data_IF_495526037204
#
_entry.id   IF_495526037204
#
_cell.length_a   1.000
_cell.length_b   1.000
_cell.length_c   1.000
_cell.angle_alpha   90.00
_cell.angle_beta   90.00
_cell.angle_gamma   90.00
#
_symmetry.space_group_name_H-M   'P 1'
#
loop_
_entity.id
_entity.type
_entity.pdbx_description
1 polymer ?
#
# COMPACT_ATOMS: atom_id res chain seq x y z
N UNK A 1 -15.41 -15.63 -8.21
CA UNK A 1 -15.97 -14.80 -7.85
C UNK A 1 -15.85 -13.69 -8.27
N UNK A 2 -17.11 -12.26 -8.96
CA UNK A 2 -15.88 -11.42 -9.57
C UNK A 2 -16.58 -10.03 -8.08
N UNK A 3 -16.29 -10.33 -6.75
CA UNK A 3 -16.63 -9.39 -5.75
C UNK A 3 -16.22 -7.67 -5.84
N UNK A 4 -14.90 -7.95 -6.81
CA UNK A 4 -14.20 -6.24 -6.88
C UNK A 4 -14.18 -5.90 -8.57
N UNK A 5 -15.14 -6.69 -9.23
CA UNK A 5 -15.27 -5.78 -10.59
C UNK A 5 -15.51 -4.27 -11.22
N UNK A 6 -14.56 -3.82 -11.67
CA UNK A 6 -14.93 -2.05 -11.50
C UNK A 6 -14.05 -1.88 -10.19
N UNK A 7 -13.70 -2.21 -9.37
CA UNK A 7 -13.72 -1.60 -7.89
C UNK A 7 -12.14 -1.36 -8.80
N UNK A 8 -11.51 -0.15 -8.16
CA UNK A 8 -10.30 0.19 -7.76
C UNK A 8 -9.42 0.10 -6.69
N UNK A 9 -8.31 -0.35 -6.45
CA UNK A 9 -7.72 -0.66 -5.32
C UNK A 9 -6.54 -0.47 -5.18
N UNK A 10 -5.88 0.56 -4.73
CA UNK A 10 -4.42 0.87 -4.17
C UNK A 10 -4.22 0.08 -2.83
N UNK A 11 -2.97 -0.75 -3.37
CA UNK A 11 -1.80 -1.74 -2.30
C UNK A 11 -0.58 -0.69 -2.30
N UNK A 12 0.26 -0.34 -0.88
CA UNK A 12 1.38 -0.15 -0.57
C UNK A 12 2.26 -1.10 -0.24
N UNK A 13 3.49 -1.19 -0.69
CA UNK A 13 4.21 -2.49 -0.30
C UNK A 13 3.96 -3.33 -1.07
N UNK A 14 3.70 -3.32 -2.50
CA UNK A 14 3.21 -4.62 -3.18
C UNK A 14 3.73 -5.15 -4.24
N UNK A 15 4.68 -4.63 -4.58
CA UNK A 15 6.06 -5.00 -5.46
C UNK A 15 6.59 -6.50 -5.48
N UNK A 16 6.29 -7.24 -3.74
CA UNK A 16 6.76 -8.38 -3.59
C UNK A 16 5.94 -9.14 -2.43
N UNK A 17 6.41 -10.29 -1.67
CA UNK A 17 5.62 -10.44 -0.50
C UNK A 17 3.99 -10.35 -0.25
N UNK A 18 4.02 -10.02 0.90
CA UNK A 18 2.35 -9.75 1.04
C UNK A 18 1.78 -8.82 0.20
N UNK A 19 2.04 -7.85 0.56
CA UNK A 19 1.60 -6.95 -0.70
C UNK A 19 1.33 -7.44 -1.96
N UNK A 20 2.28 -7.78 -2.32
CA UNK A 20 1.77 -8.67 -3.80
C UNK A 20 0.81 -9.75 -3.89
N UNK A 21 0.84 -10.03 -3.36
CA UNK A 21 0.15 -11.41 -2.38
C UNK A 21 -1.76 -11.00 -2.69
N UNK A 22 -1.32 -10.20 -1.86
CA UNK A 22 -2.95 -8.91 -1.27
C UNK A 22 -3.94 -8.80 -3.13
N UNK A 23 -2.68 -7.99 -3.94
CA UNK A 23 -2.94 -7.18 -5.14
C UNK A 23 -3.46 -8.20 -5.94
N UNK A 24 -2.38 -9.81 -6.07
CA UNK A 24 -3.07 -10.54 -7.02
C UNK A 24 -4.15 -10.92 -6.44
N UNK A 25 -5.05 -11.43 -5.08
CA UNK A 25 -6.25 -11.61 -4.91
C UNK A 25 -7.33 -11.08 -5.11
N UNK A 26 -7.27 -10.00 -5.35
CA UNK A 26 -8.16 -8.32 -5.52
C UNK A 26 -8.15 -8.64 -7.08
N UNK A 27 -7.31 -8.69 -7.66
CA UNK A 27 -6.97 -9.02 -9.17
C UNK A 27 -7.72 -10.03 -10.12
N UNK A 28 -7.74 -10.92 -8.89
CA UNK A 28 -8.29 -12.48 -9.51
C UNK A 28 -9.98 -12.19 -9.56
N UNK A 29 -10.34 -11.37 -8.58
CA UNK A 29 -11.41 -10.94 -8.79
C UNK A 29 -11.97 -9.59 -8.99
N UNK A 30 -11.07 -9.59 -10.49
CA UNK A 30 -11.54 -8.57 -11.48
C UNK A 30 -11.59 -6.56 -10.81
N UNK A 31 -10.69 -6.68 -10.13
CA UNK A 31 -10.31 -5.32 -9.52
C UNK A 31 -9.40 -4.77 -10.59
N UNK A 32 -9.36 -3.29 -10.79
CA UNK A 32 -8.50 -2.73 -11.12
C UNK A 32 -6.97 -2.38 -10.28
N UNK A 33 -6.21 -3.00 -10.07
CA UNK A 33 -5.50 -3.12 -9.12
C UNK A 33 -4.25 -1.69 -9.64
N UNK A 34 -3.96 -1.16 -8.14
CA UNK A 34 -2.91 0.04 -8.55
C UNK A 34 -1.50 -0.54 -7.34
N UNK A 35 -0.34 -0.32 -8.22
CA UNK A 35 0.24 -1.65 -6.98
C UNK A 35 1.40 -0.39 -6.76
N UNK A 36 1.76 -0.01 -5.66
CA UNK A 36 2.83 0.83 -5.21
C UNK A 36 3.87 0.48 -4.04
N UNK A 37 5.25 0.91 -4.55
CA UNK A 37 6.40 0.57 -4.08
C UNK A 37 7.05 1.61 -4.01
N UNK A 38 7.99 1.82 -2.67
CA UNK A 38 9.26 2.75 -3.37
C UNK A 38 10.63 1.79 -4.28
N UNK A 39 10.47 0.60 -4.54
CA UNK A 39 10.96 0.33 -5.16
C UNK A 39 10.68 -0.14 -6.94
N UNK A 40 11.94 -0.19 -7.91
CA UNK A 40 11.25 -0.29 -9.14
C UNK A 40 10.72 -1.33 -9.28
N UNK A 41 10.79 -3.03 -8.60
CA UNK A 41 10.69 -4.04 -8.56
C UNK A 41 8.97 -4.26 -8.81
N UNK A 42 8.30 -3.00 -8.20
CA UNK A 42 6.89 -3.21 -8.39
C UNK A 42 6.07 -2.63 -9.94
N UNK A 43 6.43 -2.49 -10.84
CA UNK A 43 6.78 -2.16 -12.52
C UNK A 43 7.09 -4.22 -12.98
N UNK A 44 7.89 -4.61 -12.56
CA UNK A 44 8.10 -5.79 -12.87
C UNK A 44 6.72 -6.63 -12.60
N UNK A 45 6.41 -6.43 -11.36
CA UNK A 45 5.18 -7.10 -10.48
C UNK A 45 4.08 -6.45 -11.51
N UNK A 46 3.68 -5.50 -11.81
CA UNK A 46 2.78 -4.74 -12.84
C UNK A 46 2.48 -5.55 -14.20
N UNK A 47 4.02 -5.53 -14.55
CA UNK A 47 4.03 -6.81 -16.02
C UNK A 47 3.58 -7.79 -16.03
N UNK A 48 4.14 -8.91 -14.81
CA UNK A 48 3.61 -10.19 -14.95
C UNK A 48 2.04 -10.05 -13.94
N UNK A 49 1.31 -9.37 -13.48
CA UNK A 49 -0.39 -9.44 -13.83
C UNK A 49 -0.78 -8.75 -14.76
N UNK A 50 -0.68 -7.92 -15.97
CA UNK A 50 -0.96 -7.84 -16.94
C UNK A 50 -0.67 -9.11 -18.03
N UNK A 51 0.20 -9.77 -17.92
CA UNK A 51 0.85 -10.89 -18.50
C UNK A 51 -0.10 -12.23 -18.25
N UNK A 52 -0.46 -12.34 -16.71
CA UNK A 52 -1.59 -13.03 -16.62
C UNK A 52 -3.47 -12.52 -16.96
N UNK A 53 -3.06 -11.38 -17.62
CA UNK A 53 -4.78 -10.60 -18.71
C UNK A 53 -5.59 -9.97 -17.01
N UNK A 54 -4.60 -9.70 -15.81
CA UNK A 54 -5.20 -8.59 -14.79
C UNK A 54 -5.10 -7.36 -15.42
N UNK A 55 -6.24 -6.76 -14.92
CA UNK A 55 -6.15 -4.92 -14.89
C UNK A 55 -5.01 -4.59 -14.15
N UNK A 56 -3.95 -3.83 -14.05
CA UNK A 56 -2.94 -3.32 -13.18
C UNK A 56 -2.67 -2.35 -13.66
N UNK A 57 -1.89 -1.50 -12.29
CA UNK A 57 -0.53 -0.53 -13.01
C UNK A 57 0.05 -0.11 -11.72
N UNK A 58 0.93 0.28 -12.02
CA UNK A 58 2.04 0.61 -10.87
C UNK A 58 2.33 2.44 -10.53
N UNK A 59 2.48 2.50 -9.82
CA UNK A 59 3.30 3.40 -9.51
C UNK A 59 4.41 3.48 -8.57
N UNK A 60 5.40 4.17 -8.51
CA UNK A 60 6.81 4.07 -7.39
C UNK A 60 6.56 5.42 -6.33
N UNK A 61 6.31 4.90 -5.16
CA UNK A 61 6.07 5.78 -4.27
C UNK A 61 6.49 5.85 -3.06
N UNK A 62 7.30 6.96 -2.28
CA UNK A 62 7.67 6.33 -0.75
C UNK A 62 6.60 6.84 0.09
N UNK A 63 5.86 6.13 0.52
CA UNK A 63 4.58 6.63 1.63
C UNK A 63 4.94 7.46 2.94
N UNK A 64 6.21 7.80 3.21
CA UNK A 64 6.82 8.58 4.12
C UNK A 64 6.84 10.30 3.21
N UNK A 65 7.04 10.42 1.73
CA UNK A 65 7.01 11.67 1.40
C UNK A 65 5.17 12.02 0.72
N UNK A 66 4.62 12.61 1.76
CA UNK A 66 3.18 13.10 1.02
C UNK A 66 2.81 13.39 0.20
N UNK A 67 3.84 14.43 -0.71
CA UNK A 67 3.60 14.91 -2.30
C UNK A 67 3.61 13.16 -3.27
N UNK A 68 4.22 12.47 -2.80
CA UNK A 68 4.14 10.74 -3.47
C UNK A 68 3.22 10.11 -3.32
N UNK A 69 2.65 10.16 -1.95
CA UNK A 69 1.35 9.49 -1.30
C UNK A 69 0.24 10.28 -1.78
N UNK A 70 0.17 11.89 -2.24
CA UNK A 70 -0.63 12.54 -3.24
C UNK A 70 -0.82 12.01 -4.37
N UNK A 71 0.36 11.79 -5.43
CA UNK A 71 0.41 11.72 -6.67
C UNK A 71 0.15 10.46 -6.69
N UNK A 72 0.41 8.84 -6.05
CA UNK A 72 -0.09 8.10 -6.24
C UNK A 72 -1.91 8.22 -6.21
N UNK A 73 -2.45 8.41 -5.00
CA UNK A 73 -3.88 8.60 -5.31
C UNK A 73 -4.31 9.55 -6.52
N UNK A 74 -3.73 10.52 -7.42
CA UNK A 74 -4.07 11.00 -8.43
C UNK A 74 -4.33 10.22 -9.04
N UNK A 75 -2.82 9.42 -9.26
CA UNK A 75 -3.04 7.99 -10.80
C UNK A 75 -3.55 7.37 -10.84
N UNK A 76 -4.04 6.94 -9.18
CA UNK A 76 -5.07 5.88 -9.23
C UNK A 76 -6.43 6.53 -9.96
N UNK A 77 -7.06 7.68 -9.24
CA UNK A 77 -8.33 8.36 -9.94
C UNK A 77 -7.71 8.50 -11.22
N UNK A 78 -6.88 8.65 -11.74
CA UNK A 78 -6.60 9.04 -13.58
C UNK A 78 -6.96 7.91 -14.28
N UNK A 79 -6.32 6.79 -13.74
CA UNK A 79 -6.28 5.82 -14.45
C UNK A 79 -7.80 4.98 -14.11
N UNK A 80 -8.28 4.98 -13.37
CA UNK A 80 -8.71 4.39 -12.86
C UNK A 80 -10.38 4.61 -12.52
N UNK A 81 -10.45 5.75 -12.33
CA UNK A 81 -12.03 6.59 -11.38
C UNK A 81 -11.84 6.50 -10.06
N UNK A 82 -13.08 6.35 -8.91
CA UNK A 82 -13.10 6.19 -8.25
C UNK A 82 -12.53 4.96 -7.28
N UNK A 83 -11.60 5.79 -5.89
CA UNK A 83 -10.66 4.74 -5.73
C UNK A 83 -11.85 3.97 -4.13
N UNK A 84 -11.93 2.91 -4.05
CA UNK A 84 -12.89 2.69 -3.25
C UNK A 84 -12.33 1.55 -2.24
N UNK A 85 -10.90 1.05 -2.67
CA UNK A 85 -10.41 0.14 -1.64
C UNK A 85 -8.78 1.07 -1.52
N UNK A 86 -8.21 1.19 -0.19
CA UNK A 86 -7.05 1.08 0.00
C UNK A 86 -6.18 0.29 0.97
N UNK A 87 -5.71 -0.13 0.53
CA UNK A 87 -3.96 -1.41 1.47
C UNK A 87 -2.55 -0.60 1.59
N UNK A 88 -2.88 -0.41 2.90
CA UNK A 88 -1.33 0.37 3.74
C UNK A 88 -0.59 -0.76 3.94
N UNK A 89 0.20 -1.70 3.21
CA UNK A 89 0.72 -2.31 3.80
C UNK A 89 2.43 -2.34 3.56
N UNK A 90 2.33 -1.26 3.17
CA UNK A 90 4.27 -0.78 3.24
C UNK A 90 4.83 -0.76 4.44
N UNK A 91 5.77 -1.17 5.06
CA UNK A 91 5.94 -1.48 6.38
C UNK A 91 7.26 -1.95 6.32
N UNK A 92 8.51 -1.29 7.18
CA UNK A 92 9.82 -1.92 7.58
C UNK A 92 10.03 -2.22 8.91
N UNK A 93 10.74 -3.34 8.90
CA UNK A 93 11.89 -3.71 10.69
C UNK A 93 13.09 -3.24 10.46
N UNK A 94 13.17 -2.72 11.77
CA UNK A 94 15.05 -3.18 11.82
C UNK A 94 15.43 -3.71 13.02
N UNK A 95 16.53 -4.85 12.99
CA UNK A 95 16.12 -5.23 14.78
C UNK A 95 17.39 -5.41 15.21
N UNK A 96 17.25 -5.02 16.86
CA UNK A 96 18.50 -4.21 17.26
C UNK A 96 18.76 -4.56 18.67
N UNK A 97 19.57 -4.40 19.59
CA UNK A 97 19.02 -4.48 21.05
C UNK A 97 18.45 -2.99 20.88
N UNK A 98 17.64 -2.45 22.24
CA UNK A 98 17.26 -1.54 22.46
C UNK A 98 18.23 -0.32 22.98
N UNK A 99 19.56 -0.82 23.61
CA UNK A 99 20.26 0.22 23.81
C UNK A 99 21.16 0.01 22.41
N UNK A 100 21.37 -0.38 21.61
CA UNK A 100 22.09 -0.64 20.39
C UNK A 100 21.38 0.38 19.51
N UNK A 101 20.08 0.37 19.50
CA UNK A 101 19.13 1.15 18.48
C UNK A 101 19.30 2.15 17.75
N UNK A 102 19.44 2.74 16.59
CA UNK A 102 20.04 4.44 16.73
C UNK A 102 18.61 4.97 16.45
N UNK A 103 18.91 6.54 16.65
CA UNK A 103 17.63 7.41 16.29
C UNK A 103 16.93 7.41 14.87
N UNK A 104 17.78 7.17 13.93
CA UNK A 104 17.95 6.84 13.00
C UNK A 104 17.29 6.01 12.63
N UNK A 105 17.01 4.51 12.79
CA UNK A 105 16.54 3.62 12.92
C UNK A 105 15.07 3.30 13.37
N UNK A 106 15.15 4.22 14.86
CA UNK A 106 13.51 4.57 14.88
C UNK A 106 12.88 5.21 13.97
N UNK A 107 13.74 6.80 13.63
CA UNK A 107 13.01 7.58 12.75
C UNK A 107 11.82 6.59 11.82
N UNK A 108 12.86 5.97 10.96
CA UNK A 108 12.77 5.46 9.89
C UNK A 108 11.41 4.18 9.94
N UNK A 109 11.46 3.45 11.44
CA UNK A 109 10.57 2.51 11.35
C UNK A 109 9.22 3.18 11.76
N UNK A 110 9.12 4.40 12.68
CA UNK A 110 7.79 5.23 12.78
C UNK A 110 7.70 5.98 11.76
N UNK A 111 8.25 6.42 10.90
CA UNK A 111 8.01 6.99 9.32
C UNK A 111 7.40 6.36 8.57
N UNK A 112 7.85 5.45 8.32
CA UNK A 112 7.25 4.41 7.34
C UNK A 112 6.05 3.47 7.90
N UNK A 113 6.06 3.15 9.03
CA UNK A 113 4.90 2.31 9.76
C UNK A 113 3.75 2.98 10.25
N UNK A 114 3.92 3.93 10.85
CA UNK A 114 2.77 4.90 11.61
C UNK A 114 3.27 6.54 10.96
N UNK A 115 3.91 6.91 10.13
CA UNK A 115 3.33 8.30 9.42
C UNK A 115 3.04 7.84 7.55
N UNK A 116 3.45 7.40 7.33
CA UNK A 116 3.32 6.63 5.95
C UNK A 116 1.83 6.22 6.17
N UNK A 117 1.53 4.95 7.25
CA UNK A 117 0.02 4.69 7.24
C UNK A 117 -0.53 5.91 7.11
N UNK A 118 -0.44 7.01 8.15
CA UNK A 118 -1.75 8.46 8.40
C UNK A 118 -1.45 9.02 7.21
N UNK A 119 -0.40 9.13 6.41
CA UNK A 119 -0.52 10.06 5.29
C UNK A 119 -1.27 9.53 3.96
N UNK A 120 -1.32 8.05 3.66
CA UNK A 120 -2.20 7.73 2.74
C UNK A 120 -3.80 7.21 3.35
N UNK A 121 -3.90 7.01 4.88
CA UNK A 121 -5.33 6.81 4.82
C UNK A 121 -5.95 8.57 5.41
N UNK A 122 -4.94 9.46 5.32
CA UNK A 122 -5.85 10.67 4.75
C UNK A 122 -6.47 11.61 2.94
N UNK A 123 -5.16 10.54 2.01
CA UNK A 123 -5.15 10.64 1.23
C UNK A 123 -6.66 9.99 0.68
N UNK A 124 -6.80 8.55 1.51
CA UNK A 124 -7.53 7.99 0.67
C UNK A 124 -9.19 8.48 1.12
N UNK A 125 -8.83 8.63 2.38
CA UNK A 125 -9.96 9.46 3.20
C UNK A 125 -11.04 10.95 2.08
N UNK A 126 -10.06 11.58 1.64
CA UNK A 126 -10.20 12.79 0.92
C UNK A 126 -11.15 12.33 -0.36
N UNK A 127 -10.50 10.91 -0.93
CA UNK A 127 -10.66 10.60 -2.30
C UNK A 127 -11.87 9.95 -2.05
N UNK A 128 -12.29 9.15 -1.11
CA UNK A 128 -13.50 8.43 -0.90
C UNK A 128 -14.70 9.26 -0.56
N UNK A 129 -14.36 10.35 0.61
CA UNK A 129 -15.84 11.53 0.70
C UNK A 129 -16.09 12.09 -0.98
N UNK A 130 -14.99 12.63 -1.61
CA UNK A 130 -15.22 13.38 -2.58
C UNK A 130 -16.22 12.30 -3.59
N UNK A 131 -16.09 10.66 -3.91
CA UNK A 131 -16.67 10.51 -4.75
C UNK A 131 -18.13 10.05 -3.35
N UNK A 132 -18.52 10.28 -2.66
CA UNK A 132 -20.03 9.76 -1.71
C UNK A 132 -20.50 9.04 -1.75
N UNK A 133 -19.59 7.81 -2.59
CA UNK A 133 -19.93 6.29 -1.76
C UNK A 133 -19.37 5.87 -1.12
N UNK A 134 -18.48 6.34 -0.33
CA UNK A 134 -17.44 5.96 0.98
C UNK A 134 -16.76 4.41 0.17
N UNK A 135 -15.78 4.12 1.19
CA UNK A 135 -15.06 3.05 0.68
C UNK A 135 -14.44 2.34 1.50
N UNK A 136 -13.32 1.49 1.66
CA UNK A 136 -12.73 0.73 2.49
C UNK A 136 -11.15 1.12 3.05
N UNK A 137 -10.81 0.99 4.27
CA UNK A 137 -9.15 1.37 4.36
C UNK A 137 -8.88 -0.11 5.52
N UNK A 138 -7.63 -0.27 4.57
CA UNK A 138 -7.12 -1.19 5.64
C UNK A 138 -5.73 -1.53 5.75
N UNK A 139 -5.65 -1.13 6.87
CA UNK A 139 -4.14 -1.07 7.54
C UNK A 139 -3.38 -2.12 8.05
N UNK A 140 -2.40 -2.41 7.46
CA UNK A 140 -1.60 -3.44 8.05
C UNK A 140 -1.34 -3.58 9.19
N UNK A 141 -1.35 -4.16 9.86
CA UNK A 141 -0.62 -4.53 11.96
C UNK A 141 0.02 -5.75 11.95
N UNK A 142 0.73 -6.07 12.81
CA UNK A 142 2.00 -7.21 12.96
C UNK A 142 1.51 -7.87 14.29
N UNK A 143 1.64 -9.04 14.29
CA UNK A 143 1.73 -9.78 15.35
C UNK A 143 2.56 -9.38 16.69
N UNK A 144 3.59 -8.57 16.75
CA UNK A 144 4.41 -8.03 17.41
C UNK A 144 3.98 -6.86 18.21
N UNK A 145 2.56 -6.18 17.65
CA UNK A 145 2.03 -5.14 17.89
C UNK A 145 1.13 -5.90 19.58
N UNK A 146 1.06 -7.24 19.33
CA UNK A 146 0.57 -7.72 20.97
C UNK A 146 1.59 -8.64 21.35
N UNK A 147 2.33 -9.42 20.69
CA UNK A 147 3.36 -10.14 21.84
C UNK A 147 4.57 -9.70 21.04
N UNK A 148 5.40 -9.16 21.89
CA UNK A 148 6.80 -8.49 22.30
C UNK A 148 7.86 -10.29 21.83
N UNK A 149 8.73 -9.79 20.44
CA UNK A 149 9.82 -10.44 20.30
C UNK A 149 11.22 -9.75 20.64
N UNK A 150 12.07 -11.22 20.78
CA UNK A 150 13.38 -10.43 20.73
C UNK A 150 14.08 -9.58 19.57
N UNK A 151 14.62 -8.18 20.14
CA UNK A 151 15.38 -7.59 19.22
C UNK A 151 14.01 -6.94 18.19
N UNK A 152 13.24 -6.76 18.15
CA UNK A 152 12.11 -6.03 17.94
C UNK A 152 11.27 -5.20 18.56
#
# INVERSE_FOLDING_TARGET
MQRFEGKTVIITGSGRGIGKEIALRFAKEKANVVLSSNEALVNDTCKQFKDMGYEASSFEADVVDKSNVRELFDFAEKQYGEVNISVHNAGVITSAKVEDLTEKEWDFNLDVNTKGVFLCCQQAIMKMRKSKKGGSIINMASGQARDGFIYT
#
